data_IF_188357026517
#
_entry.id   IF_188357026517
#
_cell.length_a   1.000
_cell.length_b   1.000
_cell.length_c   1.000
_cell.angle_alpha   90.00
_cell.angle_beta   90.00
_cell.angle_gamma   90.00
#
_symmetry.space_group_name_H-M   'P 1'
#
loop_
_entity.id
_entity.type
_entity.pdbx_description
1 polymer ?
#
# COMPACT_ATOMS: atom_id res chain seq x y z
N UNK A 1 -11.47 -6.45 -2.88
CA UNK A 1 -10.24 -6.53 -2.88
C UNK A 1 -9.22 -5.85 -1.93
N UNK A 2 -8.58 -6.45 -1.19
CA UNK A 2 -8.04 -5.75 0.14
C UNK A 2 -6.10 -5.62 -0.71
N UNK A 3 -5.75 -4.34 -0.26
CA UNK A 3 -4.71 -3.94 -0.70
C UNK A 3 -3.63 -3.76 0.74
N UNK A 4 -2.89 -4.20 1.13
CA UNK A 4 -1.43 -3.90 2.12
C UNK A 4 -0.69 -2.54 1.20
N UNK A 5 -1.10 -1.56 1.96
CA UNK A 5 -0.13 -0.53 2.35
C UNK A 5 0.67 0.24 3.03
N UNK A 6 1.97 0.60 2.88
CA UNK A 6 2.77 1.52 4.03
C UNK A 6 2.82 2.74 3.53
N UNK A 7 2.78 4.00 4.68
CA UNK A 7 3.45 4.99 4.86
C UNK A 7 4.59 5.05 4.68
N UNK A 8 4.81 6.22 3.73
CA UNK A 8 6.10 6.50 3.01
C UNK A 8 6.16 8.05 4.11
N UNK A 9 7.59 8.14 4.17
CA UNK A 9 8.19 9.41 4.96
C UNK A 9 7.64 10.71 4.27
N UNK A 10 7.01 10.65 3.07
CA UNK A 10 6.18 11.69 2.77
C UNK A 10 4.50 12.22 3.15
N UNK A 11 4.31 10.81 4.06
CA UNK A 11 3.25 11.05 4.34
C UNK A 11 1.76 10.15 3.13
N UNK A 12 2.38 9.54 2.34
CA UNK A 12 1.70 9.03 0.90
C UNK A 12 1.82 7.71 1.44
N UNK A 13 0.61 6.90 1.11
CA UNK A 13 0.07 5.89 1.49
C UNK A 13 0.44 5.06 -0.16
N UNK A 14 1.46 3.88 0.33
CA UNK A 14 2.10 3.12 -1.26
C UNK A 14 2.01 1.62 -1.17
N UNK A 15 0.80 1.11 -2.07
CA UNK A 15 0.97 -0.14 -2.16
C UNK A 15 2.11 -1.18 -1.97
N UNK A 16 2.70 -2.11 -0.90
CA UNK A 16 3.61 -2.69 -0.88
C UNK A 16 3.86 -3.41 -1.83
N UNK A 17 4.79 -4.34 -2.30
CA UNK A 17 5.02 -5.16 -3.19
C UNK A 17 4.74 -6.47 -2.52
N UNK A 18 4.32 -7.38 -3.33
CA UNK A 18 3.73 -8.91 -3.37
C UNK A 18 5.05 -9.49 -3.81
N UNK A 19 5.86 -10.15 -2.46
CA UNK A 19 7.10 -11.05 -2.54
C UNK A 19 6.62 -12.25 -2.64
N UNK A 20 6.97 -13.19 -3.13
CA UNK A 20 6.81 -14.88 -3.55
C UNK A 20 8.07 -15.27 -2.22
N UNK A 21 7.81 -16.50 -2.05
CA UNK A 21 8.37 -16.98 -1.11
C UNK A 21 10.27 -17.28 -1.81
N UNK A 22 10.04 -17.34 -3.02
CA UNK A 22 11.36 -17.55 -3.63
C UNK A 22 11.98 -15.54 -3.96
N UNK A 23 11.55 -14.99 -2.88
CA UNK A 23 12.31 -13.04 -3.23
C UNK A 23 11.79 -12.88 -4.52
N UNK A 24 10.63 -13.27 -5.27
CA UNK A 24 10.72 -13.01 -7.12
C UNK A 24 9.38 -11.95 -6.29
N UNK A 25 9.41 -10.60 -6.99
CA UNK A 25 8.59 -9.85 -7.13
C UNK A 25 7.29 -10.20 -8.08
N UNK A 26 6.03 -10.20 -7.57
CA UNK A 26 4.67 -11.09 -8.47
C UNK A 26 3.66 -9.48 -8.31
N UNK A 27 3.91 -8.13 -8.08
CA UNK A 27 2.79 -7.34 -8.52
C UNK A 27 2.79 -6.42 -6.82
N UNK A 28 1.69 -5.98 -7.21
CA UNK A 28 1.39 -5.28 -5.33
C UNK A 28 0.26 -6.21 -4.48
N UNK A 29 0.68 -5.93 -3.89
CA UNK A 29 0.16 -6.88 -1.96
C UNK A 29 -1.53 -6.82 -2.41
N UNK A 30 -2.50 -7.65 -3.21
CA UNK A 30 -3.84 -7.16 -3.26
C UNK A 30 -4.39 -8.77 -2.89
N UNK A 31 -5.35 -8.67 -2.28
CA UNK A 31 -5.82 -10.35 -1.59
C UNK A 31 -7.47 -10.46 -1.89
N UNK A 32 -8.10 -11.13 -2.08
CA UNK A 32 -9.32 -11.35 -1.98
C UNK A 32 -9.78 -10.75 -0.97
N UNK A 33 -9.42 -11.54 -0.21
CA UNK A 33 -10.27 -11.63 1.32
C UNK A 33 -9.10 -10.69 2.11
N UNK A 34 -9.92 -10.27 3.22
CA UNK A 34 -8.50 -9.55 4.32
C UNK A 34 -8.14 -10.14 5.04
N UNK A 35 -8.58 -10.93 5.46
CA UNK A 35 -7.41 -12.33 6.40
C UNK A 35 -6.25 -12.70 5.51
N UNK A 36 -5.81 -12.87 4.26
CA UNK A 36 -5.05 -13.37 3.19
C UNK A 36 -4.06 -11.73 3.37
N UNK A 37 -4.52 -10.57 3.43
CA UNK A 37 -3.89 -9.12 3.29
C UNK A 37 -3.13 -9.29 5.08
N UNK A 38 -3.73 -9.65 5.71
CA UNK A 38 -3.37 -9.19 7.24
C UNK A 38 -2.83 -10.59 7.67
N UNK A 39 -2.61 -11.62 7.20
CA UNK A 39 -1.68 -12.55 6.66
C UNK A 39 -0.29 -12.30 6.21
N UNK A 40 -0.17 -11.57 5.02
CA UNK A 40 0.69 -11.16 4.11
C UNK A 40 1.18 -9.84 4.85
N UNK A 41 0.72 -9.14 5.55
CA UNK A 41 0.79 -8.21 6.25
C UNK A 41 1.98 -8.70 7.66
N UNK A 42 1.70 -9.65 7.71
CA UNK A 42 2.45 -9.77 9.52
C UNK A 42 3.49 -10.94 8.99
N UNK A 43 3.68 -11.34 7.45
CA UNK A 43 4.72 -11.89 7.07
C UNK A 43 5.86 -10.64 6.45
N UNK A 44 4.96 -9.65 6.00
CA UNK A 44 6.09 -8.18 5.42
C UNK A 44 6.50 -7.62 6.62
N UNK A 45 6.16 -8.01 7.22
CA UNK A 45 6.64 -7.04 8.88
C UNK A 45 7.37 -7.84 9.54
N UNK A 46 7.68 -9.21 9.35
CA UNK A 46 8.50 -10.01 10.27
C UNK A 46 9.84 -10.34 9.33
N UNK A 47 9.14 -10.08 7.43
CA UNK A 47 10.76 -9.49 6.80
C UNK A 47 11.55 -9.15 7.18
N UNK A 48 10.60 -7.81 7.42
CA UNK A 48 11.25 -6.11 7.77
C UNK A 48 12.30 -6.31 8.81
N UNK A 49 11.29 -7.14 10.12
CA UNK A 49 11.94 -6.97 11.31
C UNK A 49 13.36 -7.66 11.37
N UNK A 50 13.19 -8.75 10.05
CA UNK A 50 14.54 -9.58 10.24
C UNK A 50 15.91 -8.52 9.44
N UNK A 51 15.21 -7.79 8.56
CA UNK A 51 16.48 -6.87 8.12
C UNK A 51 16.60 -5.34 8.77
N UNK A 52 15.88 -5.57 10.39
CA UNK A 52 16.33 -3.97 11.14
C UNK A 52 17.51 -4.16 11.61
N UNK A 53 18.29 -5.39 11.59
CA UNK A 53 19.69 -4.57 12.41
C UNK A 53 20.48 -3.59 11.79
N UNK A 54 19.47 -3.23 10.22
CA UNK A 54 20.33 -1.96 9.88
C UNK A 54 19.59 -0.56 10.00
N UNK A 55 18.38 -0.12 10.35
CA UNK A 55 17.56 1.34 10.55
C UNK A 55 16.56 0.94 11.65
N UNK A 56 16.27 1.61 12.81
CA UNK A 56 15.28 1.75 13.93
C UNK A 56 14.18 2.82 13.19
N UNK A 57 14.26 3.92 12.02
CA UNK A 57 13.82 4.87 11.76
C UNK A 57 12.76 4.85 10.90
N UNK A 58 12.63 3.73 10.39
CA UNK A 58 12.45 3.58 8.75
C UNK A 58 10.43 3.10 8.28
N UNK A 59 10.04 2.57 9.19
CA UNK A 59 9.03 1.79 9.21
C UNK A 59 7.89 2.66 9.34
N UNK A 60 7.01 3.36 8.34
CA UNK A 60 5.84 4.01 8.33
C UNK A 60 4.94 3.36 8.54
N UNK A 61 3.57 3.41 9.32
CA UNK A 61 2.43 2.72 9.70
C UNK A 61 1.78 1.94 8.53
N UNK A 62 1.77 0.46 8.49
CA UNK A 62 1.35 -0.34 7.44
C UNK A 62 -0.05 -0.46 7.63
N UNK A 63 -0.95 -0.67 6.98
CA UNK A 63 -1.96 -1.08 6.88
C UNK A 63 -2.97 -1.77 6.00
N UNK A 64 -3.80 -2.56 5.63
CA UNK A 64 -5.01 -3.00 4.92
C UNK A 64 -5.55 -2.23 4.79
N UNK A 65 -5.85 -1.86 3.24
CA UNK A 65 -7.52 -0.64 2.78
C UNK A 65 -7.95 -1.69 1.91
N UNK A 66 -9.53 -1.90 2.04
CA UNK A 66 -10.54 -2.23 1.34
C UNK A 66 -10.59 -1.39 0.24
N UNK A 67 -9.95 -1.95 -1.29
CA UNK A 67 -10.22 -0.93 -2.32
C UNK A 67 -11.88 -1.17 -2.66
N UNK A 68 -12.42 -2.07 -2.17
CA UNK A 68 -13.95 -1.67 -2.49
C UNK A 68 -15.09 -0.96 -1.70
N UNK A 69 -14.21 -0.53 -0.95
CA UNK A 69 -15.05 0.75 0.33
C UNK A 69 -14.34 1.99 -0.39
N UNK A 70 -13.10 2.07 -1.19
CA UNK A 70 -12.59 2.89 -1.45
C UNK A 70 -12.98 3.74 -2.80
N UNK A 71 -14.12 2.74 -3.90
CA UNK A 71 -14.37 4.08 -4.93
C UNK A 71 -15.41 4.91 -4.81
N UNK A 72 -15.71 5.07 -3.55
CA UNK A 72 -16.07 6.15 -3.21
C UNK A 72 -16.46 7.68 -3.23
N UNK A 73 -14.66 7.60 -2.80
CA UNK A 73 -13.95 8.78 -3.02
C UNK A 73 -12.59 8.97 -4.04
N UNK A 74 -13.11 8.58 -4.79
CA UNK A 74 -12.07 8.79 -5.89
C UNK A 74 -12.53 9.63 -7.04
N UNK A 75 -14.49 10.06 -7.26
CA UNK A 75 -14.96 10.19 -8.74
C UNK A 75 -14.89 11.89 -7.64
N UNK A 76 -13.65 12.52 -7.29
CA UNK A 76 -13.39 13.99 -7.12
C UNK A 76 -12.98 14.28 -8.82
N UNK A 77 -13.54 14.34 -10.20
CA UNK A 77 -13.42 14.86 -11.48
C UNK A 77 -11.87 16.48 -10.96
N UNK A 78 -10.59 15.95 -11.35
CA UNK A 78 -9.81 17.38 -10.93
C UNK A 78 -10.23 17.79 -12.53
N UNK A 79 -11.49 18.51 -13.03
CA UNK A 79 -11.88 19.43 -13.34
C UNK A 79 -11.33 20.71 -13.63
N UNK A 80 -10.00 20.67 -13.84
CA UNK A 80 -9.04 22.17 -13.68
C UNK A 80 -10.18 23.03 -15.06
N UNK A 81 -11.18 23.53 -15.24
CA UNK A 81 -11.99 24.24 -15.67
C UNK A 81 -11.09 25.53 -15.50
N UNK A 82 -11.03 26.49 -16.69
CA UNK A 82 -10.89 28.24 -16.93
C UNK A 82 -8.66 28.29 -16.93
N UNK A 83 -8.82 28.64 -17.83
CA UNK A 83 -9.11 29.93 -18.35
C UNK A 83 -9.15 30.50 -20.07
N UNK A 84 -10.02 30.85 -20.71
CA UNK A 84 -10.40 31.74 -21.60
C UNK A 84 -9.29 32.91 -21.79
N UNK A 85 -9.09 33.57 -22.75
CA UNK A 85 -8.83 35.20 -22.84
C UNK A 85 -8.34 34.86 -24.87
N UNK A 86 -9.27 35.33 -25.21
CA UNK A 86 -9.45 36.65 -26.26
C UNK A 86 -9.17 37.04 -27.55
#
# INVERSE_FOLDING_TARGET
MFVVKRLGKNGMWSAVSLIDQNGSFRGEAKFETRDEAEEYMAEYLKRMKSRQRISPEGYGEIKVFDESKQDKEKSKPSSKGKKKAH
#
